data_IF_700510933450
#
_entry.id   IF_700510933450
#
_cell.length_a   1.000
_cell.length_b   1.000
_cell.length_c   1.000
_cell.angle_alpha   90.00
_cell.angle_beta   90.00
_cell.angle_gamma   90.00
#
_symmetry.space_group_name_H-M   'P 1'
#
loop_
_entity.id
_entity.type
_entity.pdbx_description
1 polymer ?
#
# COMPACT_ATOMS: atom_id res chain seq x y z
N UNK A 1 -12.31 25.48 9.48
CA UNK A 1 -10.98 26.10 9.46
C UNK A 1 -10.56 26.48 8.38
N UNK A 2 -10.74 27.67 8.28
CA UNK A 2 -9.66 28.72 6.52
C UNK A 2 -7.83 28.47 6.61
N UNK A 3 -7.53 27.35 5.94
CA UNK A 3 -6.26 27.41 5.79
C UNK A 3 -5.26 28.88 5.29
N UNK A 4 -4.27 28.55 5.90
CA UNK A 4 -3.48 29.53 5.66
C UNK A 4 -2.79 29.21 4.74
N UNK A 5 -2.26 30.30 3.93
CA UNK A 5 -1.62 30.49 2.68
C UNK A 5 -0.48 29.14 2.57
N UNK A 6 0.60 29.00 3.97
CA UNK A 6 1.63 28.55 4.29
C UNK A 6 0.96 27.03 4.14
N UNK A 7 0.08 27.08 4.88
CA UNK A 7 -0.59 24.98 4.93
C UNK A 7 -0.71 25.01 3.93
N UNK A 8 -1.42 25.79 2.84
CA UNK A 8 -1.88 25.19 1.26
C UNK A 8 -0.50 25.21 0.99
N UNK A 9 0.52 25.43 0.69
CA UNK A 9 1.52 25.77 0.03
C UNK A 9 2.40 24.18 0.21
N UNK A 10 2.65 24.17 1.87
CA UNK A 10 3.13 22.70 2.32
C UNK A 10 1.82 21.62 1.91
N UNK A 11 0.93 21.23 2.05
CA UNK A 11 0.19 20.65 1.82
C UNK A 11 0.15 20.19 0.26
N UNK A 12 0.26 20.99 -0.51
CA UNK A 12 0.88 20.93 -2.36
C UNK A 12 2.14 20.38 -2.86
N UNK A 13 3.30 20.85 -1.97
CA UNK A 13 4.46 20.50 -2.40
C UNK A 13 4.81 19.00 -1.88
N UNK A 14 4.49 18.74 -0.53
CA UNK A 14 4.54 17.09 0.15
C UNK A 14 3.88 16.56 -1.01
N UNK A 15 2.64 16.77 -0.76
CA UNK A 15 1.54 15.47 -1.87
C UNK A 15 1.91 15.68 -3.31
N UNK A 16 2.60 16.32 -3.90
CA UNK A 16 3.42 16.53 -5.26
C UNK A 16 4.38 15.58 -5.44
N UNK A 17 5.50 15.84 -3.77
CA UNK A 17 6.68 14.58 -4.08
C UNK A 17 6.29 13.43 -3.99
N UNK A 18 5.18 13.43 -2.90
CA UNK A 18 5.03 12.11 -2.70
C UNK A 18 3.77 11.07 -3.89
N UNK A 19 3.17 11.76 -4.66
CA UNK A 19 2.68 11.21 -6.01
C UNK A 19 3.91 11.39 -7.29
N UNK A 20 5.16 11.90 -7.15
CA UNK A 20 6.11 11.52 -7.66
C UNK A 20 6.55 10.22 -7.07
N UNK A 21 6.98 9.90 -6.19
CA UNK A 21 8.01 8.63 -5.63
C UNK A 21 6.75 7.71 -6.05
N UNK A 22 5.72 7.94 -5.73
CA UNK A 22 4.67 6.52 -6.07
C UNK A 22 4.93 6.25 -7.60
N UNK A 23 4.86 7.04 -8.12
CA UNK A 23 4.89 6.74 -9.71
C UNK A 23 6.06 6.08 -10.29
N UNK A 24 7.47 6.90 -9.46
CA UNK A 24 8.45 6.24 -9.65
C UNK A 24 9.48 5.00 -8.69
N UNK A 25 8.69 4.62 -8.03
CA UNK A 25 9.08 3.77 -7.21
C UNK A 25 9.32 2.17 -7.82
N UNK A 26 8.50 1.28 -8.32
CA UNK A 26 8.84 0.60 -9.27
C UNK A 26 9.47 0.55 -10.35
N UNK A 27 9.84 1.84 -11.16
CA UNK A 27 10.73 1.90 -11.82
C UNK A 27 11.90 2.19 -11.56
N UNK A 28 12.02 2.94 -10.47
CA UNK A 28 13.46 3.57 -9.70
C UNK A 28 14.12 1.96 -8.95
N UNK A 29 13.23 0.95 -8.31
CA UNK A 29 13.58 -0.07 -7.57
C UNK A 29 13.71 -1.28 -8.97
N UNK A 30 12.96 -1.41 -10.15
CA UNK A 30 13.41 -2.21 -11.54
C UNK A 30 14.78 -2.17 -11.70
N UNK A 31 15.47 -0.78 -11.89
CA UNK A 31 16.41 -0.26 -12.55
C UNK A 31 17.52 -0.79 -11.47
N UNK A 32 17.43 -0.38 -9.81
CA UNK A 32 18.63 -0.96 -9.12
C UNK A 32 18.93 -2.37 -9.13
N UNK A 33 17.31 -2.98 -9.41
CA UNK A 33 17.93 -4.77 -9.26
C UNK A 33 18.20 -5.45 -10.66
N UNK A 34 18.21 -4.73 -11.74
CA UNK A 34 18.61 -4.64 -12.94
C UNK A 34 19.76 -4.68 -13.00
N UNK A 35 21.00 -2.98 -12.52
CA UNK A 35 21.90 -2.71 -12.50
C UNK A 35 22.82 -4.18 -10.88
N UNK A 36 22.25 -4.61 -10.03
CA UNK A 36 23.13 -5.65 -9.29
C UNK A 36 23.31 -6.72 -9.02
N UNK A 37 21.74 -7.24 -9.70
CA UNK A 37 21.62 -8.63 -9.63
C UNK A 37 20.73 -9.48 -11.18
N UNK A 38 20.65 -8.82 -11.69
CA UNK A 38 20.36 -8.19 -13.09
C UNK A 38 19.03 -8.68 -13.53
N UNK A 39 19.06 -9.03 -14.59
CA UNK A 39 17.60 -8.81 -15.76
C UNK A 39 16.31 -9.84 -15.01
N UNK A 40 16.62 -10.98 -15.02
CA UNK A 40 16.09 -12.26 -14.12
C UNK A 40 14.98 -11.61 -12.87
N UNK A 41 16.47 -11.16 -11.69
CA UNK A 41 15.35 -10.61 -10.56
C UNK A 41 14.28 -9.57 -10.67
N UNK A 42 14.74 -8.60 -11.80
CA UNK A 42 14.37 -7.12 -12.24
C UNK A 42 12.35 -7.44 -12.72
N UNK A 43 12.52 -8.37 -13.55
CA UNK A 43 11.35 -9.13 -14.23
C UNK A 43 10.87 -9.50 -13.01
N UNK A 44 11.22 -10.64 -12.12
CA UNK A 44 10.47 -11.28 -10.59
C UNK A 44 10.14 -9.72 -9.96
N UNK A 45 10.63 -8.94 -10.02
CA UNK A 45 10.25 -7.74 -8.90
C UNK A 45 9.33 -6.97 -9.38
N UNK A 46 9.04 -6.74 -10.89
CA UNK A 46 8.15 -6.12 -11.86
C UNK A 46 6.93 -6.29 -11.61
N UNK A 47 6.43 -8.19 -11.65
CA UNK A 47 5.76 -8.77 -11.67
C UNK A 47 5.23 -8.82 -10.31
N UNK A 48 6.10 -8.88 -9.60
CA UNK A 48 5.29 -8.66 -8.06
C UNK A 48 5.09 -7.38 -7.28
N UNK A 49 5.49 -6.35 -8.01
CA UNK A 49 4.72 -4.93 -7.97
C UNK A 49 3.21 -4.85 -8.76
N UNK A 50 3.25 -5.50 -10.19
CA UNK A 50 2.05 -5.58 -10.57
C UNK A 50 0.78 -6.15 -9.50
N UNK A 51 1.28 -7.49 -9.17
CA UNK A 51 0.84 -8.05 -8.36
C UNK A 51 0.27 -7.66 -7.06
N UNK A 52 0.93 -6.88 -6.45
CA UNK A 52 0.84 -6.58 -5.06
C UNK A 52 -0.07 -5.01 -5.40
N UNK A 53 0.11 -4.31 -6.26
CA UNK A 53 -0.21 -3.05 -6.86
C UNK A 53 -2.09 -3.50 -6.77
N UNK A 54 -2.25 -4.63 -7.80
CA UNK A 54 -3.66 -5.19 -7.94
C UNK A 54 -4.50 -5.36 -6.44
N UNK A 55 -3.65 -6.43 -5.53
CA UNK A 55 -4.26 -6.68 -3.93
C UNK A 55 -4.30 -5.49 -2.68
N UNK A 56 -3.15 -4.57 -3.06
CA UNK A 56 -3.33 -3.44 -2.27
C UNK A 56 -4.72 -2.41 -2.87
N UNK A 57 -5.31 -2.74 -4.05
CA UNK A 57 -6.80 -1.96 -4.44
C UNK A 57 -7.84 -2.60 -3.26
N UNK A 58 -7.59 -4.45 -3.28
CA UNK A 58 -8.39 -4.82 -2.35
C UNK A 58 -8.44 -4.53 -1.16
N UNK A 59 -6.96 -4.19 -0.28
CA UNK A 59 -6.73 -3.76 0.89
C UNK A 59 -7.21 -2.44 1.07
N UNK A 60 -7.16 -1.10 -0.43
CA UNK A 60 -7.85 0.27 0.22
C UNK A 60 -8.95 0.15 -0.04
N UNK A 61 -9.87 -0.58 -1.21
CA UNK A 61 -11.34 -0.74 -1.40
C UNK A 61 -11.91 0.59 -1.31
N UNK A 62 -11.26 1.64 -1.93
CA UNK A 62 -11.42 2.57 -2.30
C UNK A 62 -12.01 3.50 -0.77
N UNK A 63 -11.71 3.09 0.61
CA UNK A 63 -12.14 3.74 1.81
C UNK A 63 -12.34 4.97 1.88
N UNK A 64 -10.73 5.08 1.46
CA UNK A 64 -10.47 6.69 1.44
C UNK A 64 -10.99 7.43 0.62
N UNK A 65 -11.46 7.48 -0.46
CA UNK A 65 -11.90 8.22 -0.59
C UNK A 65 -13.68 8.42 -0.80
N UNK A 66 -14.02 7.56 -0.04
CA UNK A 66 -15.45 7.77 0.81
C UNK A 66 -15.23 8.33 1.71
N UNK A 67 -14.26 8.00 2.63
CA UNK A 67 -13.73 9.24 4.23
C UNK A 67 -13.56 10.38 3.62
N UNK A 68 -12.50 10.72 2.83
CA UNK A 68 -12.34 12.61 2.57
C UNK A 68 -13.89 13.06 2.07
N UNK A 69 -14.93 12.07 1.55
CA UNK A 69 -16.20 12.92 0.75
C UNK A 69 -16.63 13.01 2.15
N UNK A 70 -16.99 12.49 3.19
CA UNK A 70 -18.19 12.40 3.90
C UNK A 70 -18.32 13.50 4.76
N UNK A 71 -18.69 14.56 4.62
CA UNK A 71 -18.99 15.89 5.31
C UNK A 71 -19.61 15.52 6.35
N UNK A 72 -20.47 14.98 6.42
CA UNK A 72 -21.58 14.37 6.88
C UNK A 72 -21.62 13.84 8.15
N UNK A 73 -20.09 13.40 8.58
CA UNK A 73 -19.35 12.71 8.88
C UNK A 73 -20.66 11.24 9.84
N UNK A 74 -20.58 10.59 8.91
CA UNK A 74 -21.79 9.66 8.89
C UNK A 74 -20.94 8.12 9.71
N UNK A 75 -19.64 8.41 9.41
CA UNK A 75 -19.67 7.37 9.81
C UNK A 75 -18.29 7.98 11.24
N UNK A 76 -17.80 7.41 12.08
CA UNK A 76 -16.48 7.51 12.92
C UNK A 76 -15.43 7.22 12.06
N UNK A 77 -14.43 7.75 12.73
CA UNK A 77 -13.15 7.13 12.65
C UNK A 77 -12.90 5.87 12.68
N UNK A 78 -13.25 5.26 13.92
CA UNK A 78 -13.12 4.22 14.80
C UNK A 78 -13.67 3.08 13.19
N UNK A 79 -15.12 3.03 12.85
CA UNK A 79 -15.30 2.37 11.77
C UNK A 79 -14.43 2.33 10.54
N UNK A 80 -13.96 3.79 10.02
CA UNK A 80 -12.89 3.69 9.38
C UNK A 80 -11.67 2.69 9.11
N UNK A 81 -11.35 2.55 10.13
CA UNK A 81 -10.27 2.03 10.89
C UNK A 81 -10.96 0.91 10.82
N UNK A 82 -11.57 0.06 11.21
CA UNK A 82 -12.05 -1.59 11.60
C UNK A 82 -12.31 -1.72 10.30
N UNK A 83 -12.85 -1.08 9.07
CA UNK A 83 -13.31 -1.61 7.83
C UNK A 83 -11.53 -1.60 7.08
N UNK A 84 -10.80 -0.87 7.21
CA UNK A 84 -9.63 -1.08 6.98
C UNK A 84 -8.95 -2.40 7.62
N UNK A 85 -8.67 -2.57 8.24
CA UNK A 85 -8.62 -3.95 9.22
C UNK A 85 -9.45 -4.79 8.15
N UNK A 86 -10.42 -5.03 8.09
CA UNK A 86 -11.19 -5.96 7.60
C UNK A 86 -10.78 -5.75 5.81
N UNK A 87 -10.40 -5.13 5.28
CA UNK A 87 -10.37 -5.06 3.89
C UNK A 87 -8.71 -5.58 3.58
N UNK A 88 -7.83 -5.09 4.52
CA UNK A 88 -6.55 -5.74 4.86
C UNK A 88 -6.53 -7.23 4.56
N UNK A 89 -7.42 -7.81 5.72
CA UNK A 89 -7.73 -9.67 5.84
C UNK A 89 -7.99 -9.76 4.64
N UNK A 90 -8.80 -9.21 4.18
CA UNK A 90 -9.35 -9.80 2.81
C UNK A 90 -8.22 -9.73 1.75
N UNK A 91 -7.69 -8.53 1.65
CA UNK A 91 -6.38 -8.80 0.79
C UNK A 91 -4.92 -9.48 0.80
N UNK A 92 -5.44 -9.68 2.21
CA UNK A 92 -4.06 -11.28 2.77
C UNK A 92 -4.88 -12.22 2.40
N UNK A 93 -5.91 -12.75 2.49
CA UNK A 93 -6.21 -14.37 2.21
C UNK A 93 -6.49 -14.09 0.70
N UNK A 94 -6.53 -12.66 -0.44
CA UNK A 94 -6.34 -12.99 -1.59
C UNK A 94 -5.15 -12.93 -2.20
N UNK A 95 -4.15 -12.62 -1.45
CA UNK A 95 -2.62 -12.65 -1.51
C UNK A 95 -2.28 -14.11 -1.52
N UNK A 96 -2.44 -14.77 -0.24
CA UNK A 96 -2.45 -16.50 0.06
C UNK A 96 -2.96 -17.32 -1.18
N UNK A 97 -4.41 -17.08 -1.52
CA UNK A 97 -4.92 -17.80 -2.78
C UNK A 97 -4.80 -17.21 -4.24
N UNK A 98 -3.90 -16.26 -4.54
CA UNK A 98 -3.15 -16.09 -5.17
C UNK A 98 -1.73 -16.74 -5.48
N UNK A 99 -1.10 -16.91 -4.51
CA UNK A 99 0.18 -17.88 -3.84
C UNK A 99 -0.14 -19.13 -4.11
N UNK A 100 -0.97 -19.89 -3.39
CA UNK A 100 -1.39 -21.07 -3.95
C UNK A 100 -1.80 -21.61 -5.30
N UNK A 101 -2.53 -20.56 -6.00
CA UNK A 101 -2.64 -20.64 -7.37
C UNK A 101 -1.17 -20.92 -8.21
N UNK A 102 -0.40 -19.91 -7.70
CA UNK A 102 0.80 -19.49 -8.78
C UNK A 102 1.65 -20.79 -8.53
N UNK A 103 1.43 -21.43 -7.11
CA UNK A 103 2.63 -22.57 -7.03
C UNK A 103 2.20 -23.41 -7.83
N UNK A 104 0.68 -23.78 -8.00
CA UNK A 104 0.22 -25.29 -8.26
C UNK A 104 0.28 -25.21 -9.76
N UNK A 105 -1.00 -23.92 -9.97
CA UNK A 105 -1.27 -24.04 -11.56
C UNK A 105 -0.11 -23.23 -12.43
N UNK A 106 0.53 -22.38 -11.98
CA UNK A 106 1.65 -21.33 -12.69
C UNK A 106 3.12 -21.81 -12.40
N UNK A 107 3.33 -22.58 -11.69
CA UNK A 107 4.58 -23.67 -10.91
C UNK A 107 5.89 -22.46 -11.15
N UNK A 108 5.48 -21.35 -10.04
CA UNK A 108 6.14 -20.64 -9.92
C UNK A 108 7.69 -21.12 -8.76
N UNK A 109 8.36 -20.60 -9.32
CA UNK A 109 9.83 -20.94 -8.34
C UNK A 109 9.71 -20.29 -6.84
N UNK A 110 10.01 -21.00 -5.53
CA UNK A 110 9.81 -20.50 -4.56
C UNK A 110 10.01 -19.20 -3.88
N UNK A 111 11.66 -18.60 -4.85
CA UNK A 111 12.07 -17.34 -4.60
C UNK A 111 11.19 -16.46 -5.15
N UNK A 112 10.13 -16.48 -6.13
CA UNK A 112 9.31 -15.87 -7.31
C UNK A 112 8.22 -15.73 -6.18
N UNK A 113 7.88 -16.64 -5.64
CA UNK A 113 6.67 -16.78 -4.53
C UNK A 113 7.27 -15.73 -3.12
N UNK A 114 8.14 -16.10 -3.09
CA UNK A 114 8.96 -14.90 -2.00
C UNK A 114 8.58 -13.36 -1.48
N UNK A 115 9.39 -13.09 -3.28
CA UNK A 115 9.30 -11.86 -3.80
C UNK A 115 8.06 -11.50 -3.44
N UNK A 116 7.07 -11.99 -4.13
CA UNK A 116 5.70 -11.28 -4.08
C UNK A 116 4.95 -11.21 -2.94
N UNK A 117 4.85 -12.31 -2.71
CA UNK A 117 4.59 -12.15 -0.91
C UNK A 117 5.43 -11.28 -0.20
N UNK A 118 6.53 -10.72 -0.06
CA UNK A 118 7.36 -9.43 0.52
C UNK A 118 6.30 -7.76 0.08
N UNK A 119 6.79 -8.11 -1.38
CA UNK A 119 5.78 -6.93 -1.94
C UNK A 119 4.74 -7.01 -1.45
N UNK A 120 3.89 -8.09 -1.34
CA UNK A 120 2.09 -7.42 -0.73
C UNK A 120 2.55 -7.18 0.41
N UNK A 121 3.24 -7.81 1.45
CA UNK A 121 3.53 -7.15 2.65
C UNK A 121 3.28 -5.63 2.94
N UNK A 122 4.70 -5.02 2.34
CA UNK A 122 5.12 -3.78 1.96
C UNK A 122 3.82 -2.77 1.76
N UNK A 123 2.82 -3.76 1.09
CA UNK A 123 2.01 -2.67 0.30
C UNK A 123 0.50 -2.99 1.30
N UNK A 124 0.82 -3.80 1.65
CA UNK A 124 -0.47 -4.05 3.22
C UNK A 124 -0.11 -3.24 4.17
N UNK A 125 0.88 -2.67 4.68
CA UNK A 125 1.20 -1.56 5.23
C UNK A 125 0.62 -0.16 4.85
N UNK A 126 1.21 0.38 3.61
CA UNK A 126 0.44 1.33 2.86
C UNK A 126 -0.61 1.34 3.11
N UNK A 127 -1.81 0.12 2.70
CA UNK A 127 -2.99 0.05 2.57
C UNK A 127 -3.46 0.27 4.02
N UNK A 128 -2.78 0.09 5.15
CA UNK A 128 -2.94 0.16 6.45
C UNK A 128 -3.13 2.01 6.79
N UNK A 129 -2.13 2.60 6.41
CA UNK A 129 -1.67 3.90 6.11
C UNK A 129 -2.42 4.96 5.84
N UNK A 130 -3.14 4.50 4.51
CA UNK A 130 -4.27 4.99 3.60
C UNK A 130 -5.27 5.61 4.17
N UNK A 131 -5.86 4.80 5.77
CA UNK A 131 -6.63 5.46 6.04
C UNK A 131 -6.85 6.43 6.93
N UNK A 132 -5.51 6.52 7.66
CA UNK A 132 -4.85 7.68 8.15
C UNK A 132 -4.80 9.10 7.12
N UNK A 133 -4.31 8.88 6.53
CA UNK A 133 -3.83 9.65 5.32
C UNK A 133 -5.45 10.50 5.20
N UNK A 134 -6.16 9.44 4.70
CA UNK A 134 -8.15 10.02 4.77
C UNK A 134 -8.43 10.89 5.96
N UNK A 135 -7.51 10.68 7.48
CA UNK A 135 -7.93 11.66 8.27
C UNK A 135 -7.16 12.78 8.54
N UNK A 136 -6.00 12.56 8.18
CA UNK A 136 -4.71 14.21 7.66
C UNK A 136 -5.37 14.99 7.03
N UNK A 137 -5.97 14.30 5.87
CA UNK A 137 -6.66 15.24 4.79
C UNK A 137 -7.95 16.07 4.91
N UNK A 138 -8.73 15.41 5.62
CA UNK A 138 -10.21 15.88 6.49
C UNK A 138 -9.94 17.14 7.85
N UNK A 139 -8.83 16.58 7.76
CA UNK A 139 -8.02 17.38 9.29
C UNK A 139 -7.62 19.10 8.33
N UNK A 140 -7.17 18.82 7.54
CA UNK A 140 -6.66 19.54 6.55
C UNK A 140 -4.85 19.31 6.70
N UNK A 141 -4.59 18.51 7.42
CA UNK A 141 -2.94 18.51 7.64
C UNK A 141 -2.62 17.00 6.26
N UNK A 142 -2.69 17.28 4.88
CA UNK A 142 -2.30 16.35 4.22
C UNK A 142 -0.71 16.48 4.40
N UNK A 143 -0.18 17.50 4.17
CA UNK A 143 1.11 17.26 4.64
C UNK A 143 2.24 16.17 5.88
N UNK A 144 1.28 15.74 6.61
CA UNK A 144 1.89 15.02 7.68
C UNK A 144 2.12 13.85 6.99
N UNK A 145 1.13 13.34 6.51
CA UNK A 145 0.46 11.41 5.79
C UNK A 145 2.07 11.49 4.91
N UNK A 146 1.81 12.81 3.69
CA UNK A 146 2.57 12.77 2.55
C UNK A 146 4.02 13.25 3.07
N UNK A 147 4.72 14.00 4.12
CA UNK A 147 5.92 13.67 4.19
C UNK A 147 6.20 12.31 4.92
N UNK A 148 5.39 11.55 5.86
CA UNK A 148 6.19 10.38 5.79
C UNK A 148 6.11 9.24 5.35
N UNK A 149 5.72 9.67 3.76
CA UNK A 149 5.69 8.54 2.62
C UNK A 149 6.71 8.66 2.23
N UNK A 150 7.00 10.33 2.07
CA UNK A 150 8.59 10.78 1.12
C UNK A 150 9.54 10.35 1.64
N UNK A 151 9.35 10.05 3.21
CA UNK A 151 10.58 9.75 4.41
C UNK A 151 10.82 8.45 4.13
N UNK A 152 9.67 7.42 4.23
CA UNK A 152 9.74 6.13 4.26
C UNK A 152 10.20 5.76 2.81
N UNK A 153 9.94 6.19 1.30
CA UNK A 153 10.52 5.56 0.47
C UNK A 153 11.75 6.65 -0.02
N UNK A 154 12.96 7.68 0.53
CA UNK A 154 14.08 8.08 0.71
C UNK A 154 14.48 7.41 1.07
N UNK A 155 14.46 6.07 2.17
CA UNK A 155 14.54 5.78 3.82
C UNK A 155 14.95 4.01 2.59
N UNK A 156 13.66 3.12 2.06
CA UNK A 156 13.90 2.64 0.86
C UNK A 156 14.69 2.88 -0.14
N UNK A 157 14.72 3.80 -0.87
CA UNK A 157 15.66 3.91 -1.56
C UNK A 157 17.23 3.75 -1.23
N UNK A 158 17.70 4.44 -0.07
CA UNK A 158 18.69 4.42 0.54
C UNK A 158 19.20 2.93 0.98
N UNK A 159 18.73 2.31 1.96
CA UNK A 159 18.82 0.83 2.17
C UNK A 159 18.75 -0.04 1.52
N UNK A 160 18.09 -0.35 0.55
CA UNK A 160 17.62 -1.51 -0.58
C UNK A 160 18.87 -1.51 -1.69
N UNK A 161 19.38 -0.54 -2.19
CA UNK A 161 20.51 -1.09 -2.74
C UNK A 161 21.90 -1.69 -2.12
N UNK A 162 21.85 -1.07 -1.27
CA UNK A 162 22.84 -0.96 -0.18
C UNK A 162 22.67 -2.53 0.02
N UNK A 163 21.43 -2.87 0.82
CA UNK A 163 21.22 -4.53 1.26
C UNK A 163 20.99 -5.66 0.25
N UNK A 164 21.00 -5.24 -1.16
CA UNK A 164 21.05 -5.77 -2.28
C UNK A 164 22.55 -5.96 -2.96
N UNK A 165 23.27 -5.03 -2.34
CA UNK A 165 24.83 -5.05 -3.02
C UNK A 165 25.32 -5.96 -2.41
N UNK A 166 25.42 -5.56 -1.02
CA UNK A 166 25.79 -6.66 0.25
C UNK A 166 25.28 -8.25 0.53
N UNK A 167 24.28 -8.45 0.15
CA UNK A 167 23.16 -9.57 0.47
C UNK A 167 23.23 -10.76 -0.75
N UNK A 168 23.36 -9.78 -1.79
CA UNK A 168 23.26 -10.24 -3.62
C UNK A 168 21.92 -11.42 -3.05
N UNK A 169 20.81 -10.82 -2.72
CA UNK A 169 19.22 -11.67 -2.36
C UNK A 169 18.42 -10.61 -1.91
N UNK A 170 17.50 -10.53 -3.10
CA UNK A 170 16.63 -9.93 -3.19
C UNK A 170 15.33 -9.83 -2.50
N UNK A 171 15.12 -11.20 -1.48
CA UNK A 171 14.38 -11.65 -0.47
C UNK A 171 14.75 -10.71 0.69
N UNK A 172 16.00 -11.00 0.64
CA UNK A 172 16.88 -9.97 2.19
C UNK A 172 16.46 -8.61 2.17
N UNK A 173 16.65 -7.99 1.22
CA UNK A 173 16.47 -6.64 0.85
C UNK A 173 15.07 -6.21 0.99
N UNK A 174 14.18 -6.75 0.24
CA UNK A 174 12.60 -6.60 0.65
C UNK A 174 12.35 -7.04 1.80
N UNK A 175 12.92 -8.04 3.12
CA UNK A 175 12.54 -8.05 4.06
C UNK A 175 13.16 -7.05 5.28
N UNK A 176 14.41 -5.99 4.76
CA UNK A 176 15.07 -4.91 5.37
C UNK A 176 14.24 -3.77 5.10
N UNK A 177 13.27 -3.77 3.94
CA UNK A 177 12.05 -2.33 3.24
C UNK A 177 10.96 -2.82 3.94
N UNK A 178 10.88 -3.98 4.42
CA UNK A 178 9.57 -4.25 5.26
C UNK A 178 9.61 -3.70 6.22
N UNK A 179 10.21 -4.07 7.11
CA UNK A 179 10.68 -3.75 8.57
C UNK A 179 11.16 -2.23 8.19
N UNK A 180 11.55 -1.76 7.91
CA UNK A 180 11.63 0.17 7.65
C UNK A 180 10.12 0.68 7.44
N UNK A 181 9.27 0.18 6.86
CA UNK A 181 7.85 0.28 6.12
C UNK A 181 7.20 0.30 7.34
N UNK A 182 7.16 -0.65 8.19
CA UNK A 182 6.48 -0.96 9.83
C UNK A 182 7.05 0.14 10.73
N UNK A 183 8.43 0.53 10.85
CA UNK A 183 9.04 1.57 11.58
C UNK A 183 8.55 3.08 11.27
N UNK A 184 8.38 3.35 9.51
CA UNK A 184 7.94 4.28 9.71
C UNK A 184 6.31 4.39 9.84
N UNK A 185 5.54 3.05 10.08
CA UNK A 185 4.08 3.28 9.84
C UNK A 185 3.84 3.54 11.55
N UNK A 186 4.59 3.02 12.13
CA UNK A 186 4.91 2.98 13.83
C UNK A 186 4.84 4.92 13.85
N UNK A 187 6.38 5.48 13.43
CA UNK A 187 6.59 6.58 13.62
C UNK A 187 5.21 7.57 12.92
N UNK A 188 4.56 7.18 11.99
CA UNK A 188 3.26 7.95 11.84
C UNK A 188 2.22 7.50 12.84
N UNK A 189 2.14 7.11 13.60
CA UNK A 189 0.94 6.64 14.30
C UNK A 189 1.29 7.53 15.24
N UNK A 190 2.31 7.43 16.15
CA UNK A 190 2.72 7.85 17.17
C UNK A 190 2.78 9.50 17.38
N UNK A 191 3.40 9.53 16.01
CA UNK A 191 3.89 11.10 15.86
C UNK A 191 2.41 12.19 15.38
N UNK A 192 2.59 11.83 14.19
CA UNK A 192 1.14 12.43 13.38
C UNK A 192 0.53 12.30 13.56
N UNK A 193 -0.25 11.21 14.03
CA UNK A 193 -2.11 10.62 14.37
C UNK A 193 -2.21 11.39 15.97
N UNK A 194 -1.04 10.92 16.96
CA UNK A 194 -0.84 11.74 17.87
C UNK A 194 -0.96 12.61 18.52
N UNK A 195 -0.56 13.79 18.01
CA UNK A 195 -0.88 15.30 17.32
C UNK A 195 -1.75 16.19 17.14
N UNK A 196 -2.31 15.02 15.96
CA UNK A 196 -3.38 16.04 15.12
C UNK A 196 -4.76 15.34 15.25
N UNK A 197 -4.90 14.22 16.21
CA UNK A 197 -6.25 13.39 16.81
C UNK A 197 -6.55 14.17 17.71
N UNK A 198 -8.13 14.33 17.51
CA UNK A 198 -9.23 15.00 18.84
C UNK A 198 -9.17 13.98 19.25
N UNK A 199 -10.03 14.32 21.02
CA UNK A 199 -9.64 13.85 22.06
C UNK A 199 -10.64 12.40 21.73
N UNK A 200 -12.02 12.51 21.35
CA UNK A 200 -12.83 11.80 20.91
C UNK A 200 -12.34 10.81 20.25
N UNK A 201 -11.72 11.07 19.25
CA UNK A 201 -10.56 10.06 18.34
C UNK A 201 -9.22 9.35 19.26
N UNK A 202 -9.16 9.74 20.11
CA UNK A 202 -7.69 9.03 20.76
C UNK A 202 -8.26 7.44 21.52
N UNK A 203 -7.32 6.93 20.95
CA UNK A 203 -7.26 5.86 21.13
C UNK A 203 -7.96 4.58 20.44
N UNK A 204 -6.70 3.65 19.50
CA UNK A 204 -7.08 3.35 18.36
C UNK A 204 -7.78 2.09 19.16
N UNK A 205 -9.44 1.87 18.92
CA UNK A 205 -9.83 0.58 19.84
C UNK A 205 -10.31 -0.60 18.07
N UNK A 206 -9.82 -1.58 17.96
CA UNK A 206 -10.06 -2.89 17.23
C UNK A 206 -11.22 -3.49 17.93
N UNK A 207 -11.76 -3.15 18.64
CA UNK A 207 -12.54 -3.87 19.45
C UNK A 207 -13.88 -3.80 18.90
N UNK A 208 -14.86 -5.08 17.71
CA UNK A 208 -15.54 -4.85 16.96
C UNK A 208 -16.66 -5.28 18.17
N UNK A 209 -17.69 -3.97 17.92
CA UNK A 209 -19.26 -4.36 18.46
C UNK A 209 -20.26 -5.01 17.64
N UNK A 210 -21.46 -5.33 18.00
CA UNK A 210 -22.46 -5.59 17.11
C UNK A 210 -22.96 -4.72 16.50
N UNK A 211 -22.95 -3.61 16.79
CA UNK A 211 -23.22 -2.51 15.58
C UNK A 211 -22.40 -2.19 14.68
N UNK A 212 -21.19 -2.24 15.01
CA UNK A 212 -20.20 -2.00 14.28
C UNK A 212 -19.99 -2.67 12.65
N UNK A 213 -20.33 -3.76 12.48
CA UNK A 213 -20.63 -4.86 11.61
C UNK A 213 -21.87 -4.17 10.90
N UNK A 214 -22.95 -3.92 11.26
CA UNK A 214 -23.65 -3.25 10.22
C UNK A 214 -22.97 -2.25 9.60
N UNK A 215 -22.25 -1.07 10.56
CA UNK A 215 -21.83 0.00 9.62
C UNK A 215 -20.70 -0.27 8.89
N UNK A 216 -19.46 -1.21 9.25
CA UNK A 216 -18.61 -1.39 8.28
C UNK A 216 -19.54 -2.04 6.95
N UNK A 217 -20.40 -3.57 6.77
CA UNK A 217 -21.52 -3.56 5.56
C UNK A 217 -22.00 -2.03 4.84
N UNK A 218 -22.52 -1.44 5.39
CA UNK A 218 -22.84 0.03 4.74
C UNK A 218 -21.94 0.58 4.01
N UNK A 219 -20.56 0.89 4.60
CA UNK A 219 -19.25 1.56 3.96
C UNK A 219 -19.09 1.07 2.72
N UNK A 220 -19.12 -0.44 2.87
CA UNK A 220 -18.62 -1.55 2.06
C UNK A 220 -19.10 -1.19 0.88
N UNK A 221 -20.80 -1.58 0.86
CA UNK A 221 -21.81 -1.23 0.13
C UNK A 221 -21.43 -0.20 -0.75
N UNK A 222 -21.41 0.98 0.12
CA UNK A 222 -20.98 2.07 -0.85
C UNK A 222 -20.30 2.85 -1.92
N UNK A 223 -18.47 2.29 -0.96
CA UNK A 223 -17.48 2.23 -1.80
C UNK A 223 -17.16 0.75 -2.96
N UNK A 224 -18.11 0.15 -3.07
CA UNK A 224 -18.29 -1.46 -3.91
C UNK A 224 -17.92 -0.71 -4.94
N UNK A 225 -18.66 0.44 -5.87
CA UNK A 225 -18.13 0.91 -7.24
C UNK A 225 -16.82 1.48 -7.28
N UNK A 226 -16.38 2.29 -6.42
CA UNK A 226 -15.58 2.62 -6.18
C UNK A 226 -14.03 1.78 -6.47
N UNK A 227 -14.24 0.57 -5.47
CA UNK A 227 -13.01 -0.54 -5.56
C UNK A 227 -13.58 -1.13 -6.78
N UNK A 228 -14.63 -1.51 -7.35
CA UNK A 228 -14.40 -2.31 -8.48
C UNK A 228 -13.71 -1.48 -9.86
N UNK A 229 -13.85 0.16 -10.08
CA UNK A 229 -13.38 0.75 -10.89
C UNK A 229 -11.70 0.85 -10.90
N UNK A 230 -11.15 1.19 -9.93
CA UNK A 230 -9.94 1.05 -9.52
C UNK A 230 -9.19 -0.47 -9.61
N UNK A 231 -9.90 -1.19 -9.05
CA UNK A 231 -9.36 -2.75 -9.58
C UNK A 231 -9.00 -3.21 -10.75
N UNK A 232 -10.23 -2.84 -12.04
CA UNK A 232 -10.27 -3.29 -12.95
C UNK A 232 -9.31 -2.67 -13.87
N UNK A 233 -9.20 -1.11 -13.37
CA UNK A 233 -8.27 -0.14 -14.18
C UNK A 233 -6.91 -0.69 -13.95
N UNK A 234 -6.59 -1.17 -12.55
CA UNK A 234 -5.16 -1.89 -12.91
C UNK A 234 -5.30 -2.92 -13.23
N UNK A 235 -5.84 -4.02 -13.44
CA UNK A 235 -5.95 -5.16 -13.78
C UNK A 235 -5.72 -5.32 -15.24
N UNK A 236 -6.41 -4.54 -16.47
CA UNK A 236 -6.25 -3.94 -17.36
C UNK A 236 -5.07 -2.98 -17.36
N UNK A 237 -4.56 -2.09 -17.07
CA UNK A 237 -3.29 -1.84 -16.96
C UNK A 237 -1.75 -2.49 -16.69
N UNK A 238 -2.41 -3.25 -16.04
CA UNK A 238 -1.08 -4.53 -15.98
C UNK A 238 -1.11 -5.75 -16.49
N UNK A 239 -2.56 -6.16 -17.43
CA UNK A 239 -2.84 -7.58 -18.18
C UNK A 239 -1.66 -7.61 -19.02
N UNK A 240 -0.58 -6.51 -19.87
CA UNK A 240 0.16 -7.57 -20.73
C UNK A 240 1.49 -7.69 -19.87
N UNK A 241 1.17 -7.55 -18.63
CA UNK A 241 2.78 -7.71 -17.56
C UNK A 241 1.94 -8.81 -17.49
N UNK A 242 0.79 -9.93 -16.76
CA UNK A 242 0.63 -10.93 -16.35
C UNK A 242 0.94 -11.84 -17.71
N UNK A 243 0.31 -11.38 -18.78
CA UNK A 243 0.30 -12.03 -20.13
C UNK A 243 1.69 -12.57 -20.88
N UNK A 244 2.28 -11.51 -20.54
CA UNK A 244 4.37 -11.57 -20.80
C UNK A 244 4.70 -13.18 -19.71
N UNK A 245 4.42 -12.97 -18.51
CA UNK A 245 4.68 -13.88 -17.69
C UNK A 245 4.48 -14.85 -17.47
N UNK A 246 2.94 -14.83 -17.79
CA UNK A 246 2.25 -16.29 -18.10
C UNK A 246 2.73 -17.44 -19.46
N UNK A 247 3.20 -16.53 -20.80
CA UNK A 247 3.56 -16.92 -21.36
C UNK A 247 4.54 -17.32 -21.30
N UNK A 248 6.13 -16.85 -20.64
CA UNK A 248 7.55 -16.25 -20.85
C UNK A 248 7.66 -17.95 -19.79
N UNK A 249 7.02 -18.03 -18.64
CA UNK A 249 7.41 -19.02 -17.69
C UNK A 249 7.37 -20.52 -18.25
N UNK A 250 7.39 -20.83 -19.65
CA UNK A 250 7.25 -21.94 -20.44
C UNK A 250 8.66 -21.93 -21.10
N UNK A 251 9.06 -20.89 -21.49
CA UNK A 251 10.55 -20.96 -22.60
C UNK A 251 11.91 -20.69 -22.10
N UNK A 252 11.57 -20.18 -20.79
CA UNK A 252 12.91 -20.25 -19.96
C UNK A 252 13.39 -21.29 -19.13
N UNK A 253 12.51 -22.59 -18.72
CA UNK A 253 12.84 -23.90 -18.11
C UNK A 253 13.31 -24.72 -19.48
#
# INVERSE_FOLDING_TARGET
>A
MRKTTNQIKKDYIWNTMAGMINAAEAVVMSIIVTRITGLADAGMLTIAFAIGNLMMSVGKFGVRNYQVTDIENKFSFHIYLKTRFFTVMLMLTAVLGYLIYALIWLRYDRNKILIIFMVCMIYAVEAVEDVFWGYFQRRNRMDAGAKLFCFRWLGIFAVFPIALWFGKNLGFALILCMILSLIFFLLMVHFSYGSICCEEDRGISLRIQRGDVHEIGQLLKRVFSLFGIAFLSLYVNNAPKYAIDACLSDEIQ
#
